data_IF_427662293307
#
_entry.id   IF_427662293307
#
_cell.length_a   1.000
_cell.length_b   1.000
_cell.length_c   1.000
_cell.angle_alpha   90.00
_cell.angle_beta   90.00
_cell.angle_gamma   90.00
#
_symmetry.space_group_name_H-M   'P 1'
#
loop_
_entity.id
_entity.type
_entity.pdbx_description
1 polymer ?
#
# COMPACT_ATOMS: atom_id res chain seq x y z
N UNK A 1 10.40 1.18 -5.26
CA UNK A 1 10.67 1.81 -4.41
C UNK A 1 10.62 3.22 -4.42
N UNK A 2 9.83 3.75 -3.47
CA UNK A 2 9.89 5.72 -3.75
C UNK A 2 10.69 6.02 -2.30
N UNK A 3 11.17 7.04 -2.61
CA UNK A 3 12.72 7.48 -1.73
C UNK A 3 11.23 8.72 -0.84
N UNK A 4 11.13 8.40 0.38
CA UNK A 4 10.85 10.11 1.35
C UNK A 4 11.57 10.47 1.79
N UNK A 5 11.35 11.84 1.38
CA UNK A 5 12.16 13.14 2.09
C UNK A 5 11.29 13.21 3.62
N UNK A 6 11.94 12.79 4.42
CA UNK A 6 11.62 13.42 6.04
C UNK A 6 11.61 14.49 6.24
N UNK A 7 10.99 15.30 6.77
CA UNK A 7 9.97 16.60 7.58
C UNK A 7 11.15 16.82 8.40
N UNK A 8 11.68 17.78 9.08
CA UNK A 8 12.22 17.68 10.00
C UNK A 8 11.81 17.50 11.38
N UNK A 9 11.11 17.05 11.64
CA UNK A 9 10.31 16.53 13.01
C UNK A 9 10.00 15.23 12.91
N UNK A 10 10.40 14.31 12.20
CA UNK A 10 10.42 12.82 12.04
C UNK A 10 9.29 12.12 11.50
N UNK A 11 8.35 13.31 10.56
CA UNK A 11 7.23 12.79 9.56
C UNK A 11 7.10 12.65 8.50
N UNK A 12 7.08 11.93 7.94
CA UNK A 12 7.25 11.20 6.46
C UNK A 12 6.14 11.26 5.57
N UNK A 13 6.14 11.39 4.55
CA UNK A 13 4.26 11.48 3.73
C UNK A 13 4.84 10.76 2.58
N UNK A 14 3.56 10.07 1.94
CA UNK A 14 4.32 9.78 0.18
C UNK A 14 2.08 9.37 -0.11
N UNK A 15 1.92 9.79 -1.24
CA UNK A 15 0.45 9.44 -1.93
C UNK A 15 0.64 7.67 -2.25
N UNK A 16 -0.54 7.10 -2.58
CA UNK A 16 -0.61 5.84 -3.14
C UNK A 16 -2.14 6.00 -3.61
N UNK A 17 -2.36 5.30 -5.11
CA UNK A 17 -2.91 5.40 -5.98
C UNK A 17 -3.75 4.06 -5.82
N UNK A 18 -4.63 3.59 -5.36
CA UNK A 18 -5.67 2.42 -5.44
C UNK A 18 -5.60 2.20 -6.74
N UNK A 19 -5.05 0.83 -7.51
CA UNK A 19 -5.66 -0.14 -8.35
C UNK A 19 -6.13 -0.46 -8.72
N UNK A 20 -7.03 -1.15 -9.67
CA UNK A 20 -8.53 -2.21 -10.14
C UNK A 20 -9.00 -2.62 -9.07
N UNK A 21 -7.86 -3.46 -8.06
CA UNK A 21 -8.24 -4.00 -7.25
C UNK A 21 -8.95 -2.94 -5.66
N UNK A 22 -8.32 -1.84 -5.57
CA UNK A 22 -8.54 -1.17 -4.87
C UNK A 22 -8.19 -1.76 -3.09
N UNK A 23 -7.00 -2.17 -3.46
CA UNK A 23 -5.96 -2.59 -2.37
C UNK A 23 -4.54 -3.19 -2.41
N UNK A 24 -4.21 -2.16 -1.58
CA UNK A 24 -2.69 -1.79 -1.76
C UNK A 24 -2.09 -2.31 -0.50
N UNK A 25 -1.00 -3.30 -0.76
CA UNK A 25 -0.28 -3.49 0.27
C UNK A 25 0.85 -2.99 0.50
N UNK A 26 1.55 -2.36 1.03
CA UNK A 26 2.82 -1.68 1.71
C UNK A 26 3.26 -2.25 2.50
N UNK A 27 4.74 -1.61 2.72
CA UNK A 27 5.53 -1.62 3.75
C UNK A 27 6.54 -0.56 3.64
N UNK A 28 7.05 0.00 4.75
CA UNK A 28 8.56 1.39 4.84
C UNK A 28 10.08 0.44 5.07
N UNK A 29 11.00 0.83 4.55
CA UNK A 29 12.38 0.72 4.78
C UNK A 29 12.64 1.63 4.37
N UNK A 30 14.19 1.49 5.75
CA UNK A 30 15.20 2.31 6.03
C UNK A 30 16.34 2.61 5.00
N UNK A 31 15.94 1.29 4.50
CA UNK A 31 17.09 1.13 3.23
C UNK A 31 16.53 0.39 2.19
N UNK A 32 17.36 0.30 0.95
CA UNK A 32 16.85 -0.32 -0.44
C UNK A 32 16.61 -1.67 -0.06
N UNK A 33 16.79 -2.64 0.80
CA UNK A 33 16.63 -4.30 1.15
C UNK A 33 15.78 -4.39 2.25
N UNK A 34 14.99 -4.93 2.38
CA UNK A 34 14.29 -5.67 3.65
C UNK A 34 14.94 -5.87 4.84
N UNK A 35 16.13 -5.38 5.10
CA UNK A 35 16.72 -5.99 6.23
C UNK A 35 16.41 -4.67 7.52
N UNK A 36 15.85 -3.45 6.99
CA UNK A 36 15.68 -2.71 7.67
C UNK A 36 14.49 -2.56 7.47
N UNK A 37 13.08 -3.03 7.60
CA UNK A 37 12.06 -2.98 7.31
C UNK A 37 11.01 -2.59 7.98
N UNK A 38 10.22 -2.01 8.15
CA UNK A 38 9.22 -1.01 8.98
C UNK A 38 8.00 -1.58 8.51
N UNK A 39 7.13 -2.30 9.63
CA UNK A 39 6.37 -3.03 9.04
C UNK A 39 5.09 -3.13 10.25
N UNK A 40 3.69 -4.30 10.02
CA UNK A 40 2.53 -3.98 10.82
C UNK A 40 3.22 -5.22 11.72
N UNK A 41 2.55 -5.85 13.05
CA UNK A 41 2.54 -6.72 13.76
C UNK A 41 1.92 -8.07 13.04
N UNK A 42 0.96 -7.88 12.14
CA UNK A 42 0.66 -9.06 11.14
C UNK A 42 0.26 -8.81 10.15
N UNK A 43 0.37 -9.75 8.99
CA UNK A 43 0.02 -9.60 7.35
C UNK A 43 -1.21 -8.95 7.48
N UNK A 44 -1.03 -8.23 5.96
CA UNK A 44 -2.70 -7.35 5.45
C UNK A 44 -2.86 -5.79 6.80
N UNK A 45 -2.44 -5.82 7.65
CA UNK A 45 -2.99 -4.55 8.24
C UNK A 45 -3.19 -3.51 8.17
N UNK A 46 -4.62 -2.79 9.40
CA UNK A 46 -4.76 -1.70 8.59
C UNK A 46 -3.73 -0.56 9.65
N UNK A 47 -4.26 0.95 9.47
CA UNK A 47 -3.39 1.83 10.24
C UNK A 47 -3.42 1.68 11.62
N UNK A 48 -4.47 0.85 12.30
CA UNK A 48 -4.53 0.80 14.01
C UNK A 48 -3.80 -0.11 14.28
N UNK A 49 -2.79 -0.90 13.48
CA UNK A 49 -1.94 -2.22 13.65
C UNK A 49 -1.04 -1.41 14.73
N UNK A 50 -0.28 -1.76 15.14
CA UNK A 50 1.21 -1.81 16.36
C UNK A 50 2.43 -1.77 14.66
N UNK A 51 3.33 -0.09 14.87
CA UNK A 51 4.43 -0.41 14.00
C UNK A 51 5.55 -1.03 14.60
N UNK A 52 6.05 -2.08 13.60
CA UNK A 52 7.72 -2.79 14.45
C UNK A 52 8.46 -2.80 13.46
N UNK A 53 9.92 -3.14 14.12
CA UNK A 53 11.02 -2.96 12.93
C UNK A 53 11.40 -1.34 13.47
N UNK A 54 12.75 -0.84 12.63
CA UNK A 54 13.22 -1.63 11.41
C UNK A 54 14.32 -2.72 12.03
N UNK A 55 14.03 -3.99 11.25
CA UNK A 55 14.16 -5.16 11.44
C UNK A 55 14.45 -5.93 10.05
N UNK A 56 14.47 -7.25 10.36
CA UNK A 56 14.66 -8.42 8.84
C UNK A 56 13.47 -9.47 9.08
N UNK A 57 12.52 -9.08 9.96
CA UNK A 57 11.28 -10.10 10.21
C UNK A 57 10.26 -9.94 9.24
N UNK A 58 10.46 -8.54 8.01
CA UNK A 58 9.16 -7.72 7.82
C UNK A 58 8.15 -8.70 6.72
N UNK A 59 9.54 -9.70 6.59
CA UNK A 59 9.19 -10.30 5.05
C UNK A 59 7.76 -10.93 4.90
N UNK A 60 6.85 -10.67 4.40
CA UNK A 60 4.92 -10.53 4.24
C UNK A 60 4.24 -9.97 5.04
N UNK A 61 4.98 -9.01 5.87
CA UNK A 61 4.53 -8.46 6.84
C UNK A 61 4.25 -7.13 5.96
N UNK A 62 3.16 -6.75 5.38
CA UNK A 62 2.57 -5.54 4.69
C UNK A 62 0.97 -4.78 5.22
N UNK A 63 1.10 -3.60 5.40
CA UNK A 63 0.21 -2.37 5.90
C UNK A 63 -0.67 -2.60 4.17
N UNK A 64 -2.19 -2.07 4.25
CA UNK A 64 -3.21 -2.78 3.77
C UNK A 64 -3.89 -1.64 3.51
N UNK A 65 -4.07 -0.81 2.88
CA UNK A 65 -4.84 0.10 2.44
C UNK A 65 -6.08 -0.59 1.62
N UNK A 66 -7.46 -0.68 2.09
CA UNK A 66 -8.69 -1.21 1.72
C UNK A 66 -9.39 -0.42 1.47
N UNK A 67 -9.56 0.33 -0.26
CA UNK A 67 -10.73 0.84 -0.75
C UNK A 67 -12.00 0.11 -0.83
N UNK A 68 -11.41 -0.85 -0.35
CA UNK A 68 -13.33 -1.16 -0.55
C UNK A 68 -13.91 -1.06 1.20
N UNK A 69 -13.38 -1.55 2.02
CA UNK A 69 -13.59 -0.75 3.15
C UNK A 69 -14.55 0.23 3.43
N UNK A 70 -13.43 1.70 2.64
CA UNK A 70 -13.47 2.60 2.58
C UNK A 70 -14.94 3.60 1.24
N UNK A 71 -14.96 2.37 0.91
CA UNK A 71 -16.10 2.74 -0.78
C UNK A 71 -15.19 3.92 -1.37
N UNK A 72 -14.12 4.03 -1.60
CA UNK A 72 -13.16 4.56 -2.54
C UNK A 72 -13.01 3.99 -3.92
N UNK A 73 -13.15 4.42 -4.90
CA UNK A 73 -12.76 4.55 -6.31
C UNK A 73 -11.66 3.35 -6.61
N UNK A 74 -11.32 2.96 -7.74
CA UNK A 74 -9.84 2.22 -8.49
C UNK A 74 -9.66 3.82 -8.63
N UNK A 75 -7.80 4.33 -8.77
CA UNK A 75 -7.62 6.07 -8.77
C UNK A 75 -7.69 6.80 -7.77
N UNK A 76 -8.78 6.47 -6.77
CA UNK A 76 -8.59 7.39 -5.41
C UNK A 76 -6.88 7.26 -4.73
N UNK A 77 -6.58 8.19 -4.24
CA UNK A 77 -5.08 9.02 -3.63
C UNK A 77 -5.52 8.92 -2.04
N UNK A 78 -4.78 8.21 -1.45
CA UNK A 78 -4.19 8.21 -0.35
C UNK A 78 -3.04 8.71 0.04
N UNK A 79 -3.31 9.77 0.74
CA UNK A 79 -1.96 10.20 1.96
C UNK A 79 -1.70 9.57 2.83
N UNK A 80 -0.30 8.87 2.94
CA UNK A 80 -0.10 8.04 4.23
C UNK A 80 1.18 8.93 5.17
N UNK A 81 0.85 9.21 6.33
CA UNK A 81 1.42 9.48 6.79
C UNK A 81 1.83 8.68 7.80
N UNK A 82 3.07 8.89 7.99
CA UNK A 82 3.98 7.91 8.97
C UNK A 82 5.13 8.69 10.13
N UNK A 83 5.06 9.16 11.41
CA UNK A 83 5.46 9.78 12.06
C UNK A 83 6.46 8.35 13.33
N UNK A 84 8.08 8.92 12.92
CA UNK A 84 9.04 8.20 13.87
C UNK A 84 9.75 9.05 14.04
N UNK A 85 9.15 9.19 15.64
CA UNK A 85 9.75 9.50 16.69
C UNK A 85 10.19 8.54 18.12
N UNK A 86 11.53 9.52 18.91
CA UNK A 86 11.69 8.48 19.45
C UNK A 86 10.17 8.40 20.73
N UNK A 87 9.52 9.03 20.70
CA UNK A 87 8.34 9.08 21.71
C UNK A 87 6.53 8.37 20.76
N UNK A 88 7.11 8.43 19.70
CA UNK A 88 5.36 8.08 18.82
C UNK A 88 6.28 7.64 17.25
N UNK A 89 5.06 6.56 17.57
CA UNK A 89 5.98 5.39 16.32
C UNK A 89 4.25 5.03 15.75
N UNK A 90 3.74 5.40 14.24
CA UNK A 90 2.68 5.73 13.80
C UNK A 90 2.55 5.84 12.42
N UNK A 91 1.85 4.80 11.82
CA UNK A 91 1.15 5.21 10.78
C UNK A 91 -0.37 5.14 10.42
N UNK A 92 -0.84 6.10 9.44
CA UNK A 92 -1.78 6.47 9.41
C UNK A 92 -2.39 6.50 7.62
N UNK A 93 -3.00 6.76 6.63
CA UNK A 93 -3.75 7.16 5.45
C UNK A 93 -4.95 7.54 5.43
N UNK A 94 -5.39 8.87 4.94
CA UNK A 94 -6.39 9.21 3.80
C UNK A 94 -6.62 9.73 3.08
N UNK A 95 -7.99 9.25 2.72
CA UNK A 95 -8.18 10.17 0.93
C UNK A 95 -7.81 11.42 0.62
N UNK A 96 -7.18 11.58 -0.52
CA UNK A 96 -6.71 13.33 -0.54
C UNK A 96 -8.05 13.74 -1.56
N UNK A 97 -8.54 14.59 -1.31
CA UNK A 97 -9.80 14.90 -2.13
C UNK A 97 -9.18 15.97 -3.39
N UNK A 98 -7.97 16.55 -3.17
CA UNK A 98 -7.56 17.24 -4.04
C UNK A 98 -6.13 17.44 -4.48
N UNK A 99 -5.37 16.77 -5.50
CA UNK A 99 -4.57 16.06 -6.20
C UNK A 99 -3.00 17.14 -6.54
N UNK A 100 -2.76 17.68 -5.16
CA UNK A 100 -1.61 18.50 -5.56
C UNK A 100 -0.38 17.83 -4.35
N UNK A 101 -0.46 16.15 -4.71
CA UNK A 101 0.84 15.80 -4.05
C UNK A 101 1.99 15.61 -4.70
N UNK A 102 3.63 15.88 -4.24
CA UNK A 102 4.54 16.25 -5.20
C UNK A 102 4.95 14.66 -5.09
N UNK A 103 4.62 13.56 -4.59
CA UNK A 103 5.25 12.04 -4.75
C UNK A 103 4.12 11.07 -5.01
N UNK A 104 3.47 10.84 -5.94
CA UNK A 104 2.29 9.30 -5.87
C UNK A 104 3.16 7.95 -6.73
N UNK A 105 2.50 7.58 -5.86
CA UNK A 105 2.83 5.73 -6.31
C UNK A 105 2.14 5.16 -6.80
N UNK A 106 2.11 4.30 -7.72
CA UNK A 106 0.97 3.85 -8.34
C UNK A 106 0.51 4.77 -9.74
N UNK A 107 0.44 5.70 -10.15
CA UNK A 107 0.93 6.00 -11.45
C UNK A 107 1.90 5.02 -12.97
N UNK A 108 0.73 4.26 -13.38
CA UNK A 108 1.32 3.63 -14.54
C UNK A 108 1.38 2.03 -14.85
N UNK A 109 0.00 1.28 -13.78
CA UNK A 109 0.12 -0.26 -13.83
C UNK A 109 -0.85 -0.91 -15.49
N UNK A 110 0.16 -0.90 -16.24
CA UNK A 110 -0.84 -1.31 -17.58
C UNK A 110 -0.99 -3.19 -17.56
N UNK A 111 -2.15 -3.34 -17.12
CA UNK A 111 -3.05 -4.23 -16.82
C UNK A 111 -2.64 -5.48 -17.60
N UNK A 112 -1.61 -6.23 -18.07
CA UNK A 112 -2.25 -7.58 -18.57
C UNK A 112 -3.47 -8.76 -18.27
N UNK A 113 -4.61 -8.78 -18.93
CA UNK A 113 -5.56 -9.69 -18.51
C UNK A 113 -5.09 -10.91 -19.40
N UNK A 114 -5.12 -11.99 -18.50
CA UNK A 114 -5.62 -13.30 -19.37
C UNK A 114 -6.79 -13.93 -19.07
N UNK A 115 -7.55 -14.28 -19.87
CA UNK A 115 -8.76 -15.37 -19.43
C UNK A 115 -8.39 -16.51 -19.89
N UNK A 116 -8.04 -17.88 -19.44
CA UNK A 116 -7.84 -19.19 -18.92
C UNK A 116 -9.47 -19.80 -19.16
N UNK A 117 -10.24 -20.48 -19.90
CA UNK A 117 -11.52 -20.59 -19.62
C UNK A 117 -11.03 -22.17 -20.49
N UNK A 118 -11.97 -23.32 -19.48
CA UNK A 118 -12.01 -24.87 -20.29
C UNK A 118 -13.45 -24.57 -21.33
N UNK A 119 -13.54 -24.36 -22.04
CA UNK A 119 -14.90 -24.44 -22.64
C UNK A 119 -15.30 -25.87 -22.84
N UNK A 120 -15.61 -26.59 -21.89
CA UNK A 120 -16.76 -27.86 -21.95
C UNK A 120 -17.53 -27.85 -22.79
N UNK A 121 -16.65 -28.82 -24.12
CA UNK A 121 -17.59 -28.94 -25.67
C UNK A 121 -19.16 -30.33 -24.49
N UNK A 122 -19.94 -29.45 -24.51
CA UNK A 122 -21.32 -30.39 -24.21
C UNK A 122 -22.45 -29.72 -25.11
N UNK A 123 -22.84 -30.80 -26.25
CA UNK A 123 -24.09 -30.59 -26.91
C UNK A 123 -24.56 -29.57 -27.47
N UNK A 124 -24.34 -30.18 -28.95
CA UNK A 124 -25.08 -29.96 -30.72
C UNK A 124 -25.03 -30.80 -31.56
N UNK A 125 -25.92 -31.41 -31.85
CA UNK A 125 -27.38 -32.04 -32.04
C UNK A 125 -27.52 -32.77 -33.38
N UNK A 126 -28.73 -33.75 -33.20
CA UNK A 126 -29.25 -34.39 -33.80
C UNK A 126 -28.55 -36.26 -34.30
#
# INVERSE_FOLDING_TARGET
YVELEGGRDGVYRCAVVLGDTRREEFHLSCTEGPEAAIHPLVARASQKSQVVGPDSDGKGLNFLIDGLADDAPAGSIYEVEFVWTGERRSISWSPVEDTLLDVVVGEGDEHKYYLTGTFGAEGALQ
#
